data_IF_656093686241
#
_entry.id   IF_656093686241
#
_cell.length_a   1.000
_cell.length_b   1.000
_cell.length_c   1.000
_cell.angle_alpha   90.00
_cell.angle_beta   90.00
_cell.angle_gamma   90.00
#
_symmetry.space_group_name_H-M   'P 1'
#
loop_
_entity.id
_entity.type
_entity.pdbx_description
1 polymer ?
#
# COMPACT_ATOMS: atom_id res chain seq x y z
N UNK A 1 -35.78 7.88 -37.01
CA UNK A 1 -36.34 6.43 -37.42
C UNK A 1 -35.33 5.45 -36.72
N UNK A 2 -36.04 5.24 -35.61
CA UNK A 2 -36.38 4.13 -34.85
C UNK A 2 -36.43 3.04 -35.66
N UNK A 3 -35.22 1.80 -35.41
CA UNK A 3 -36.05 0.99 -34.64
C UNK A 3 -35.54 0.10 -32.98
N UNK A 4 -35.97 -0.06 -31.98
CA UNK A 4 -37.38 -1.04 -32.14
C UNK A 4 -36.92 -2.64 -31.71
N UNK A 5 -37.19 -3.17 -30.53
CA UNK A 5 -37.37 -4.22 -30.18
C UNK A 5 -37.39 -5.57 -30.62
N UNK A 6 -36.77 -6.67 -30.17
CA UNK A 6 -37.13 -8.25 -30.61
C UNK A 6 -36.71 -8.94 -29.35
N UNK A 7 -37.58 -9.54 -28.49
CA UNK A 7 -37.66 -10.16 -27.00
C UNK A 7 -37.16 -11.65 -27.88
N UNK A 8 -37.43 -12.29 -26.27
CA UNK A 8 -36.87 -13.66 -26.01
C UNK A 8 -36.29 -14.91 -26.10
N UNK A 9 -35.51 -15.63 -25.24
CA UNK A 9 -34.42 -16.38 -25.78
C UNK A 9 -33.96 -17.03 -24.91
N UNK A 10 -34.29 -17.25 -23.52
CA UNK A 10 -34.00 -18.25 -22.36
C UNK A 10 -35.03 -18.40 -20.85
N UNK A 11 -36.09 -18.82 -21.62
CA UNK A 11 -36.77 -19.42 -20.03
C UNK A 11 -37.43 -20.69 -20.82
N UNK A 12 -36.69 -21.48 -20.68
CA UNK A 12 -36.83 -22.58 -21.37
C UNK A 12 -35.19 -23.56 -20.85
N UNK A 13 -35.63 -24.21 -19.46
CA UNK A 13 -35.50 -25.54 -19.12
C UNK A 13 -36.23 -25.34 -17.69
N UNK A 14 -36.68 -24.88 -16.72
CA UNK A 14 -37.23 -25.44 -15.62
C UNK A 14 -38.41 -24.84 -15.10
N UNK A 15 -39.22 -25.53 -16.27
CA UNK A 15 -41.02 -25.87 -16.02
C UNK A 15 -41.15 -27.52 -15.61
N UNK A 16 -40.90 -27.54 -14.48
CA UNK A 16 -41.26 -29.15 -13.76
C UNK A 16 -40.68 -29.16 -12.43
N UNK A 17 -41.42 -28.04 -11.45
CA UNK A 17 -41.41 -27.72 -10.40
C UNK A 17 -41.82 -27.19 -9.98
N UNK A 18 -43.18 -26.99 -9.42
CA UNK A 18 -44.42 -25.69 -8.92
C UNK A 18 -43.58 -25.28 -7.60
N UNK A 19 -42.74 -23.87 -7.71
CA UNK A 19 -42.51 -23.16 -6.67
C UNK A 19 -42.62 -21.97 -6.63
N UNK A 20 -43.72 -21.28 -5.95
CA UNK A 20 -43.85 -20.00 -6.36
C UNK A 20 -42.64 -19.18 -5.59
N UNK A 21 -42.18 -18.01 -6.49
CA UNK A 21 -40.91 -17.63 -5.91
C UNK A 21 -41.67 -16.48 -4.94
N UNK A 22 -40.96 -16.70 -3.36
CA UNK A 22 -41.78 -15.39 -2.36
C UNK A 22 -40.60 -14.39 -2.62
N UNK A 23 -41.38 -13.02 -1.80
CA UNK A 23 -40.53 -11.75 -1.96
C UNK A 23 -39.34 -11.78 -1.83
N UNK A 24 -39.04 -12.81 -0.70
CA UNK A 24 -37.34 -13.10 0.00
C UNK A 24 -36.36 -13.71 -1.66
N UNK A 25 -36.41 -14.62 -2.19
CA UNK A 25 -36.24 -14.98 -3.21
C UNK A 25 -35.68 -13.92 -4.27
N UNK A 26 -36.99 -13.02 -4.57
CA UNK A 26 -36.40 -11.69 -5.37
C UNK A 26 -35.38 -10.52 -5.18
N UNK A 27 -35.93 -10.64 -3.04
CA UNK A 27 -34.67 -9.73 -2.34
C UNK A 27 -33.49 -10.08 -2.65
N UNK A 28 -32.99 -11.20 -2.67
CA UNK A 28 -32.02 -12.30 -2.59
C UNK A 28 -30.92 -11.99 -3.74
N UNK A 29 -31.77 -11.77 -4.83
CA UNK A 29 -31.16 -11.78 -6.19
C UNK A 29 -31.37 -10.67 -6.78
N UNK A 30 -31.92 -9.61 -5.84
CA UNK A 30 -31.98 -8.47 -5.84
C UNK A 30 -30.58 -7.52 -5.53
N UNK A 31 -30.26 -8.14 -3.65
CA UNK A 31 -28.91 -7.91 -3.23
C UNK A 31 -27.45 -8.27 -3.52
N UNK A 32 -27.73 -9.58 -4.01
CA UNK A 32 -26.98 -10.49 -5.13
C UNK A 32 -26.52 -9.56 -6.25
N UNK A 33 -27.49 -8.84 -6.58
CA UNK A 33 -27.38 -8.02 -7.98
C UNK A 33 -26.63 -6.16 -7.76
N UNK A 34 -27.10 -6.15 -6.58
CA UNK A 34 -26.58 -4.69 -6.23
C UNK A 34 -25.06 -4.83 -5.32
N UNK A 35 -25.14 -5.78 -4.58
CA UNK A 35 -23.54 -6.47 -4.27
C UNK A 35 -22.56 -6.89 -5.69
N UNK A 36 -23.13 -7.14 -6.68
CA UNK A 36 -22.07 -8.10 -8.44
C UNK A 36 -21.68 -6.08 -8.73
N UNK A 37 -23.01 -5.03 -8.69
CA UNK A 37 -22.80 -4.28 -9.03
C UNK A 37 -22.03 -3.10 -8.58
N UNK A 38 -21.76 -2.97 -7.32
CA UNK A 38 -20.56 -2.13 -6.84
C UNK A 38 -19.52 -3.03 -6.55
N UNK A 39 -18.87 -4.68 -6.16
CA UNK A 39 -18.02 -4.83 -6.57
C UNK A 39 -17.64 -4.59 -7.85
N UNK A 40 -18.29 -4.24 -9.03
CA UNK A 40 -17.88 -4.10 -10.49
C UNK A 40 -17.68 -2.75 -10.64
N UNK A 41 -18.22 -1.83 -10.19
CA UNK A 41 -17.93 -0.73 -9.63
C UNK A 41 -16.75 -0.10 -9.54
N UNK A 42 -16.50 -0.77 -8.12
CA UNK A 42 -15.42 -1.14 -7.48
C UNK A 42 -14.47 -1.27 -7.73
N UNK A 43 -14.09 -2.85 -8.93
CA UNK A 43 -13.12 -3.14 -9.53
C UNK A 43 -12.20 -2.29 -10.59
N UNK A 44 -13.67 -1.37 -11.06
CA UNK A 44 -13.46 -0.17 -12.28
C UNK A 44 -12.92 1.23 -11.44
N UNK A 45 -12.92 1.41 -10.58
CA UNK A 45 -12.53 2.39 -9.67
C UNK A 45 -11.15 1.82 -9.15
N UNK A 46 -10.76 0.87 -8.86
CA UNK A 46 -9.55 0.48 -8.09
C UNK A 46 -8.15 0.43 -9.83
N UNK A 47 -9.27 -0.44 -10.41
CA UNK A 47 -8.52 -0.77 -11.80
C UNK A 47 -8.29 0.54 -12.43
N UNK A 48 -9.22 1.45 -12.44
CA UNK A 48 -8.92 3.22 -13.07
C UNK A 48 -7.49 4.34 -12.09
N UNK A 49 -7.90 3.81 -10.77
CA UNK A 49 -6.71 4.40 -9.78
C UNK A 49 -5.48 3.31 -9.91
N UNK A 50 -4.90 2.46 -10.33
CA UNK A 50 -4.42 1.10 -10.69
C UNK A 50 -3.86 1.72 -11.69
N UNK A 51 -4.37 1.72 -12.81
CA UNK A 51 -4.11 1.98 -14.03
C UNK A 51 -3.33 3.27 -14.22
N UNK A 52 -3.98 4.70 -13.42
CA UNK A 52 -3.55 6.19 -13.37
C UNK A 52 -1.89 5.75 -12.39
N UNK A 53 -1.61 5.01 -11.36
CA UNK A 53 -0.78 4.99 -10.67
C UNK A 53 0.36 4.26 -10.89
N UNK A 54 -0.05 3.20 -12.15
CA UNK A 54 0.59 2.42 -13.45
C UNK A 54 1.31 3.42 -13.82
N UNK A 55 0.66 4.50 -14.73
CA UNK A 55 1.22 4.95 -15.73
C UNK A 55 1.75 6.43 -14.90
N UNK A 56 1.74 6.29 -13.82
CA UNK A 56 3.13 7.47 -13.00
C UNK A 56 3.84 7.03 -12.48
N UNK A 57 3.69 5.19 -12.49
CA UNK A 57 5.10 4.93 -12.00
C UNK A 57 5.74 4.54 -13.43
N UNK A 58 5.28 3.99 -14.44
CA UNK A 58 6.07 3.77 -15.54
C UNK A 58 6.36 5.81 -16.17
N UNK A 59 5.80 6.63 -15.90
CA UNK A 59 6.51 7.91 -16.53
C UNK A 59 7.38 7.90 -15.73
N UNK A 60 7.80 7.60 -13.77
CA UNK A 60 8.73 7.75 -13.48
C UNK A 60 10.15 6.70 -13.67
N UNK A 61 9.54 5.62 -14.04
CA UNK A 61 10.85 4.80 -14.80
C UNK A 61 11.33 5.46 -16.09
N UNK A 62 10.57 5.34 -16.87
CA UNK A 62 11.02 5.82 -17.94
C UNK A 62 11.83 7.56 -17.58
N UNK A 63 11.44 8.54 -16.69
CA UNK A 63 12.52 9.44 -16.53
C UNK A 63 13.97 8.81 -15.96
N UNK A 64 13.60 7.34 -15.18
CA UNK A 64 14.79 7.12 -14.13
C UNK A 64 16.07 6.76 -15.39
N UNK A 65 15.12 5.60 -16.47
CA UNK A 65 15.80 4.81 -17.64
C UNK A 65 16.65 6.20 -18.36
N UNK A 66 15.52 7.54 -18.79
CA UNK A 66 16.42 8.15 -19.34
C UNK A 66 17.10 9.69 -18.57
N UNK A 67 17.26 9.55 -17.74
CA UNK A 67 18.75 9.55 -16.76
C UNK A 67 19.55 9.03 -16.49
N UNK A 68 19.59 7.33 -16.44
CA UNK A 68 20.86 6.35 -16.47
C UNK A 68 21.25 6.67 -17.79
N UNK A 69 20.78 6.79 -18.86
CA UNK A 69 20.92 6.87 -20.69
C UNK A 69 21.68 8.28 -20.64
N UNK A 70 21.01 9.33 -19.90
CA UNK A 70 21.71 10.96 -19.78
C UNK A 70 23.48 10.29 -18.97
N UNK A 71 23.68 9.70 -18.64
CA UNK A 71 24.62 9.16 -17.26
C UNK A 71 25.42 8.27 -18.18
N UNK A 72 25.15 7.51 -19.07
CA UNK A 72 25.63 6.76 -19.77
C UNK A 72 26.41 7.64 -21.20
N UNK A 73 25.57 8.36 -21.44
CA UNK A 73 26.05 9.38 -22.30
C UNK A 73 27.34 10.49 -22.14
N UNK A 74 26.78 10.82 -21.05
CA UNK A 74 28.07 11.90 -20.33
C UNK A 74 29.27 10.96 -20.20
N UNK A 75 29.66 9.89 -19.46
CA UNK A 75 30.78 8.73 -19.47
C UNK A 75 31.03 8.63 -20.79
N UNK A 76 30.78 8.54 -21.70
CA UNK A 76 31.73 8.26 -23.08
C UNK A 76 32.36 9.54 -23.77
N UNK A 77 31.79 10.88 -22.53
CA UNK A 77 32.67 12.10 -23.60
C UNK A 77 33.98 12.46 -22.32
N UNK A 78 33.97 11.33 -21.30
CA UNK A 78 35.15 11.45 -20.77
C UNK A 78 36.48 11.38 -21.49
N UNK A 79 37.48 12.18 -21.87
CA UNK A 79 38.75 11.52 -22.44
C UNK A 79 39.56 10.76 -21.62
N UNK A 80 39.85 9.50 -22.23
CA UNK A 80 41.04 8.60 -21.47
C UNK A 80 42.45 9.16 -22.15
N UNK A 81 42.94 9.60 -20.92
CA UNK A 81 44.47 9.92 -20.64
C UNK A 81 45.11 9.07 -21.07
N UNK A 82 45.59 9.55 -22.38
CA UNK A 82 46.81 9.01 -22.51
C UNK A 82 48.46 8.95 -22.04
N UNK A 83 48.68 8.17 -21.31
CA UNK A 83 49.82 7.70 -20.83
C UNK A 83 50.92 8.06 -22.11
N UNK A 84 51.78 8.75 -21.62
CA UNK A 84 53.16 8.76 -23.01
C UNK A 84 54.15 7.29 -21.64
N UNK A 85 55.06 6.62 -22.85
CA UNK A 85 55.99 5.85 -22.84
C UNK A 85 57.31 6.67 -21.81
N UNK A 86 57.67 5.37 -21.01
CA UNK A 86 59.08 6.35 -20.62
C UNK A 86 60.48 5.99 -21.77
N UNK A 87 61.16 6.98 -21.97
CA UNK A 87 62.74 6.76 -21.68
C UNK A 87 63.52 6.94 -21.32
N UNK A 88 64.28 5.80 -20.88
CA UNK A 88 65.47 6.09 -19.84
C UNK A 88 66.34 6.99 -20.51
N UNK A 89 67.35 8.25 -19.88
CA UNK A 89 68.44 8.39 -20.05
C UNK A 89 69.35 8.84 -18.51
N UNK A 90 70.24 8.38 -18.63
CA UNK A 90 71.27 8.93 -16.86
C UNK A 90 71.74 9.83 -17.18
N UNK A 91 72.18 10.72 -16.31
CA UNK A 91 73.27 11.31 -15.40
C UNK A 91 73.19 11.71 -14.16
N UNK A 92 73.71 12.23 -13.55
CA UNK A 92 74.03 12.43 -12.04
C UNK A 92 75.17 13.98 -12.14
N UNK A 93 75.03 14.70 -11.21
CA UNK A 93 75.59 15.79 -10.41
C UNK A 93 75.97 17.16 -11.36
N UNK A 94 75.96 18.32 -10.66
CA UNK A 94 76.62 19.15 -10.34
C UNK A 94 76.11 20.29 -9.71
N UNK A 95 76.64 20.69 -8.42
CA UNK A 95 76.03 21.81 -7.50
C UNK A 95 75.67 23.23 -7.86
N UNK A 96 74.74 23.65 -7.13
CA UNK A 96 75.13 24.91 -7.36
C UNK A 96 73.92 25.81 -6.49
N UNK A 97 74.29 26.54 -5.23
CA UNK A 97 73.44 26.90 -3.84
C UNK A 97 72.59 28.13 -4.13
N UNK A 98 71.43 28.24 -2.54
CA UNK A 98 70.22 28.28 -3.08
C UNK A 98 69.99 29.94 -2.98
N UNK A 99 68.43 30.60 -4.13
CA UNK A 99 68.10 31.34 -4.21
C UNK A 99 66.62 31.11 -3.31
N UNK A 100 66.45 31.90 -2.41
CA UNK A 100 65.08 32.26 -1.64
C UNK A 100 64.07 32.54 -2.77
N UNK A 101 62.52 32.14 -2.86
CA UNK A 101 61.89 32.29 -3.72
C UNK A 101 61.18 33.74 -3.19
N UNK A 102 60.86 34.71 -3.80
CA UNK A 102 60.31 36.19 -3.61
C UNK A 102 58.81 35.69 -2.97
N UNK A 103 58.50 36.82 -2.14
CA UNK A 103 56.72 36.40 -1.41
C UNK A 103 55.99 36.60 -2.29
N UNK A 104 55.17 35.64 -2.12
CA UNK A 104 53.63 35.11 -2.81
C UNK A 104 53.09 36.37 -2.18
N UNK A 105 52.62 37.47 -2.76
CA UNK A 105 51.34 38.29 -2.35
C UNK A 105 50.23 37.60 -3.14
N UNK A 106 49.60 37.31 -2.19
CA UNK A 106 48.30 36.99 -2.65
C UNK A 106 47.18 37.56 -3.25
N UNK A 107 46.54 37.09 -4.39
CA UNK A 107 46.19 37.68 -5.50
C UNK A 107 44.59 37.86 -4.77
N UNK A 108 44.27 38.61 -5.17
CA UNK A 108 42.98 38.98 -4.62
C UNK A 108 41.75 38.53 -5.09
N UNK A 109 42.01 37.55 -6.17
CA UNK A 109 40.43 36.93 -7.32
C UNK A 109 40.66 35.30 -6.67
N UNK A 110 41.45 35.16 -5.66
CA UNK A 110 41.72 33.64 -5.19
C UNK A 110 40.69 33.94 -4.09
N UNK A 111 40.89 35.06 -3.50
CA UNK A 111 40.31 34.88 -1.73
C UNK A 111 38.58 35.09 -1.93
N UNK A 112 38.43 35.94 -3.34
CA UNK A 112 36.82 36.15 -3.40
C UNK A 112 36.09 35.17 -4.35
N UNK A 113 37.27 34.30 -4.64
CA UNK A 113 36.64 32.61 -5.09
C UNK A 113 35.97 31.74 -4.09
N UNK A 114 37.24 32.01 -2.58
CA UNK A 114 36.95 30.83 -1.55
C UNK A 114 35.83 31.86 -0.95
N UNK A 115 35.32 33.13 -0.58
CA UNK A 115 34.29 33.01 0.04
C UNK A 115 33.01 33.23 -0.53
N UNK A 116 33.12 32.90 -2.03
CA UNK A 116 31.75 32.33 -3.03
C UNK A 116 32.22 30.98 -2.53
N UNK A 117 32.50 30.40 -2.19
CA UNK A 117 32.23 29.16 -2.16
C UNK A 117 32.22 28.57 -0.60
N UNK A 118 32.45 29.09 0.13
CA UNK A 118 32.07 29.11 1.90
C UNK A 118 30.64 29.88 2.03
N UNK A 119 30.14 30.73 1.42
CA UNK A 119 28.85 30.93 1.26
C UNK A 119 27.69 29.97 0.23
N UNK A 120 28.34 29.36 -0.33
CA UNK A 120 27.52 28.43 -0.86
C UNK A 120 27.74 26.89 0.01
N UNK A 121 28.95 26.61 0.54
CA UNK A 121 28.86 25.48 1.63
C UNK A 121 27.76 26.01 2.32
N UNK A 122 27.43 27.08 3.42
CA UNK A 122 26.72 27.72 4.26
C UNK A 122 25.61 27.56 3.65
N UNK A 123 24.86 27.85 2.49
CA UNK A 123 23.63 27.22 1.87
C UNK A 123 23.47 25.15 1.84
N UNK A 124 23.81 25.17 1.85
CA UNK A 124 23.97 23.67 1.47
C UNK A 124 23.86 22.59 2.47
N UNK A 125 24.49 23.28 3.21
CA UNK A 125 25.44 22.57 4.72
C UNK A 125 25.16 23.42 5.79
N UNK A 126 24.40 24.13 6.87
CA UNK A 126 23.95 25.43 7.52
C UNK A 126 24.93 24.49 8.42
N UNK A 127 25.70 26.04 9.23
CA UNK A 127 26.72 26.03 10.58
C UNK A 127 25.80 25.10 11.50
N UNK A 128 26.22 24.64 12.15
CA UNK A 128 25.21 23.87 13.62
C UNK A 128 25.83 24.83 14.59
N UNK A 129 25.12 25.31 15.05
CA UNK A 129 25.22 25.95 16.82
C UNK A 129 24.43 25.31 17.89
N UNK A 130 25.27 25.57 18.83
CA UNK A 130 24.81 25.08 20.15
C UNK A 130 25.59 25.80 21.54
N UNK A 131 24.90 25.95 22.56
CA UNK A 131 25.03 26.81 23.39
C UNK A 131 25.74 25.99 24.51
N UNK A 132 26.72 26.31 25.11
CA UNK A 132 27.16 25.40 26.81
C UNK A 132 27.20 26.32 28.04
N UNK A 133 26.59 26.81 28.54
CA UNK A 133 26.30 27.55 29.49
C UNK A 133 26.15 28.83 28.97
N UNK A 134 27.50 29.85 28.94
CA UNK A 134 27.88 31.29 28.63
C UNK A 134 27.88 31.54 27.26
N UNK A 135 28.43 30.37 26.70
CA UNK A 135 29.43 30.21 25.57
C UNK A 135 28.37 29.73 24.65
N UNK A 136 28.37 30.66 23.64
CA UNK A 136 27.60 29.74 21.87
C UNK A 136 29.14 29.46 20.91
N UNK A 137 28.81 28.22 20.32
CA UNK A 137 30.03 27.62 19.01
C UNK A 137 29.18 27.48 18.19
N UNK A 138 29.64 27.98 16.93
CA UNK A 138 29.47 27.89 15.94
C UNK A 138 30.27 26.85 15.12
N UNK A 139 30.26 25.43 14.58
CA UNK A 139 30.70 24.45 13.57
C UNK A 139 30.19 25.02 12.18
N UNK A 140 31.36 25.52 11.74
CA UNK A 140 31.45 25.63 10.10
C UNK A 140 31.86 24.79 9.15
N UNK A 141 31.38 24.67 8.10
CA UNK A 141 31.78 23.55 7.22
C UNK A 141 33.19 23.70 6.98
N UNK A 142 34.17 22.91 6.47
CA UNK A 142 35.50 22.93 6.46
C UNK A 142 35.39 22.97 4.81
N UNK A 143 36.34 24.33 4.31
CA UNK A 143 37.09 24.61 2.84
C UNK A 143 38.11 23.73 2.29
N UNK A 144 38.87 23.15 3.14
CA UNK A 144 39.42 22.79 2.75
C UNK A 144 39.09 21.26 1.56
N UNK A 145 40.38 21.44 0.34
CA UNK A 145 39.50 20.67 -0.59
C UNK A 145 40.16 19.30 0.11
N UNK A 146 39.55 17.98 -0.78
CA UNK A 146 39.48 16.69 -0.68
C UNK A 146 40.76 15.97 -1.39
N UNK A 147 41.59 15.18 -0.53
CA UNK A 147 42.49 14.67 -1.40
C UNK A 147 41.87 13.02 -1.51
N UNK A 148 42.94 12.25 -2.56
CA UNK A 148 42.11 10.74 -2.43
C UNK A 148 42.47 10.20 -1.01
N UNK A 149 43.44 10.31 -0.24
CA UNK A 149 43.30 10.14 0.90
C UNK A 149 42.35 9.95 1.91
N UNK A 150 41.80 11.16 1.92
CA UNK A 150 40.49 11.54 2.77
C UNK A 150 39.41 11.31 2.46
N UNK A 151 39.13 10.54 1.04
CA UNK A 151 37.81 9.50 0.75
C UNK A 151 38.02 8.07 1.09
N UNK A 152 39.19 7.81 1.14
CA UNK A 152 39.55 6.05 1.15
C UNK A 152 39.39 6.55 3.02
N UNK A 153 39.78 7.53 4.05
CA UNK A 153 39.22 7.27 5.61
C UNK A 153 37.92 7.11 5.71
N UNK A 154 37.73 8.20 4.54
CA UNK A 154 36.30 8.58 4.86
C UNK A 154 35.02 7.06 4.76
N UNK A 155 35.44 6.38 3.66
CA UNK A 155 34.91 5.15 3.10
C UNK A 155 35.02 3.90 4.99
N UNK A 156 36.52 4.14 5.38
CA UNK A 156 37.03 3.09 6.26
C UNK A 156 36.06 3.79 7.46
N UNK A 157 36.24 4.81 7.69
CA UNK A 157 35.04 5.61 9.14
C UNK A 157 33.85 5.04 8.78
N UNK A 158 33.29 4.92 7.83
CA UNK A 158 31.68 4.50 7.45
C UNK A 158 32.05 3.41 7.29
N UNK A 159 32.65 2.45 7.35
CA UNK A 159 32.38 1.16 7.24
C UNK A 159 32.45 0.66 8.80
N UNK A 160 33.59 1.42 9.52
CA UNK A 160 33.61 1.25 11.46
C UNK A 160 32.13 1.72 12.15
N UNK A 161 31.82 2.77 11.48
CA UNK A 161 30.35 3.52 11.94
C UNK A 161 29.29 2.47 12.04
N UNK A 162 29.18 1.90 10.46
CA UNK A 162 28.26 0.60 10.17
C UNK A 162 28.31 -0.40 10.95
N UNK A 163 29.41 -1.00 11.34
CA UNK A 163 30.10 -2.29 12.20
C UNK A 163 29.83 -1.61 13.63
N UNK A 164 30.16 -0.85 13.68
CA UNK A 164 30.00 -0.35 15.36
C UNK A 164 28.79 -0.10 16.15
N UNK A 165 28.31 0.29 15.18
CA UNK A 165 26.70 0.43 15.03
C UNK A 165 25.44 -0.68 14.91
N UNK A 166 26.38 -1.93 14.39
CA UNK A 166 25.41 -2.89 13.91
C UNK A 166 24.12 -2.34 13.08
N UNK A 167 24.74 -1.92 11.88
CA UNK A 167 23.64 -1.25 11.09
C UNK A 167 23.25 -2.55 10.49
N UNK A 168 22.23 -2.77 10.10
CA UNK A 168 21.28 -4.10 9.31
C UNK A 168 22.12 -3.60 7.55
N UNK A 169 22.15 -5.09 6.99
CA UNK A 169 23.02 -4.97 5.65
C UNK A 169 22.13 -5.64 4.53
N UNK A 170 20.80 -5.66 5.16
CA UNK A 170 19.45 -5.62 4.00
C UNK A 170 18.50 -5.38 5.21
N UNK A 171 17.38 -4.56 3.99
CA UNK A 171 15.88 -4.44 4.26
C UNK A 171 16.62 -2.19 4.79
N UNK A 172 15.40 -2.19 5.55
CA UNK A 172 15.25 -1.19 6.21
C UNK A 172 15.71 -0.82 7.50
N UNK A 173 16.77 0.24 7.35
CA UNK A 173 17.45 0.69 8.81
C UNK A 173 18.01 2.10 8.73
N UNK A 174 17.51 2.39 10.07
CA UNK A 174 17.70 3.78 10.66
C UNK A 174 18.98 4.40 10.25
N UNK A 175 20.02 3.70 11.40
CA UNK A 175 21.07 3.99 11.73
C UNK A 175 22.00 3.65 10.26
N UNK A 176 21.58 3.17 8.77
CA UNK A 176 22.13 3.25 7.90
C UNK A 176 21.92 4.17 7.32
N UNK A 177 20.45 4.55 7.27
CA UNK A 177 19.95 5.86 6.54
C UNK A 177 20.71 7.17 6.72
N UNK A 178 21.02 6.98 8.07
CA UNK A 178 21.65 7.87 8.24
C UNK A 178 23.50 8.81 8.43
N UNK A 179 24.16 6.92 8.77
CA UNK A 179 25.34 7.24 8.19
C UNK A 179 25.80 7.79 6.80
N UNK A 180 24.86 6.81 5.70
CA UNK A 180 24.79 7.01 4.36
C UNK A 180 25.17 8.69 4.00
N UNK A 181 23.39 8.89 4.84
CA UNK A 181 23.16 10.82 4.49
C UNK A 181 24.34 12.03 4.89
N UNK A 182 24.85 11.32 6.07
CA UNK A 182 26.38 12.20 6.56
C UNK A 182 27.27 12.01 5.60
N UNK A 183 27.57 10.74 4.84
CA UNK A 183 28.51 10.72 3.92
C UNK A 183 27.87 11.15 3.00
N UNK A 184 26.87 11.42 2.27
CA UNK A 184 26.43 11.92 1.08
C UNK A 184 26.99 13.85 1.82
N UNK A 185 26.44 13.92 2.27
CA UNK A 185 27.02 15.23 2.92
C UNK A 185 28.38 15.92 2.25
N UNK A 186 29.22 14.70 3.02
CA UNK A 186 30.93 14.66 2.80
C UNK A 186 31.36 15.29 1.77
N UNK A 187 30.42 14.20 0.83
CA UNK A 187 30.49 14.03 -0.95
C UNK A 187 30.46 15.61 -1.43
N UNK A 188 28.90 16.01 -1.22
CA UNK A 188 28.50 16.88 -1.47
C UNK A 188 29.41 18.32 -1.17
N UNK A 189 29.98 18.05 0.06
CA UNK A 189 30.59 19.31 0.36
C UNK A 189 32.18 18.99 -0.34
N UNK A 190 32.78 17.89 -0.31
CA UNK A 190 33.73 18.01 -1.37
C UNK A 190 33.87 18.46 -2.89
N UNK A 191 33.26 17.23 -3.44
CA UNK A 191 32.34 18.00 -4.99
C UNK A 191 32.03 19.39 -4.84
N UNK A 192 31.04 20.15 -4.28
CA UNK A 192 31.57 21.95 -4.31
C UNK A 192 32.62 22.48 -4.10
N UNK A 193 33.42 21.96 -3.35
CA UNK A 193 34.95 22.50 -3.45
C UNK A 193 35.79 22.43 -4.79
N UNK A 194 35.02 21.29 -5.16
CA UNK A 194 35.98 21.08 -6.58
C UNK A 194 35.16 22.14 -7.53
N UNK A 195 33.84 21.55 -7.32
CA UNK A 195 33.03 22.38 -8.69
C UNK A 195 31.77 22.63 -7.99
N UNK A 196 31.27 23.88 -7.37
CA UNK A 196 30.29 24.46 -7.05
C UNK A 196 29.20 23.47 -8.06
N UNK A 197 29.20 23.85 -9.16
CA UNK A 197 27.82 23.40 -9.95
C UNK A 197 27.52 22.02 -9.63
N UNK A 198 28.02 21.32 -9.56
CA UNK A 198 28.26 19.37 -9.32
C UNK A 198 27.64 19.44 -8.11
N UNK A 199 28.12 20.62 -7.13
CA UNK A 199 28.08 19.84 -5.80
C UNK A 199 26.56 20.47 -5.88
N UNK A 200 26.10 21.85 -5.96
CA UNK A 200 24.14 22.37 -6.37
C UNK A 200 23.73 20.90 -7.21
N UNK A 201 24.19 20.51 -8.06
CA UNK A 201 23.26 19.28 -8.81
C UNK A 201 22.90 18.07 -7.31
N UNK A 202 23.88 17.95 -6.89
CA UNK A 202 24.23 16.36 -6.25
C UNK A 202 23.48 16.91 -5.24
N UNK A 203 23.09 18.05 -4.43
CA UNK A 203 21.75 18.85 -3.65
C UNK A 203 21.04 18.70 -3.92
N UNK A 204 20.21 18.92 -4.93
CA UNK A 204 19.15 18.83 -5.84
C UNK A 204 18.86 17.19 -5.97
N UNK A 205 19.77 16.12 -5.80
CA UNK A 205 19.21 14.72 -6.15
C UNK A 205 18.69 14.68 -4.82
N UNK A 206 19.83 14.61 -3.92
CA UNK A 206 19.51 14.36 -2.53
C UNK A 206 18.27 15.14 -1.79
N UNK A 207 17.77 15.86 -2.24
CA UNK A 207 16.66 16.81 -1.48
C UNK A 207 15.29 15.85 -2.74
N UNK A 208 15.69 15.74 -3.50
CA UNK A 208 14.14 15.05 -4.65
C UNK A 208 14.26 13.33 -4.31
N UNK A 209 15.46 12.66 -3.98
CA UNK A 209 15.27 11.33 -3.05
C UNK A 209 14.40 11.23 -1.57
N UNK A 210 15.05 12.50 -0.82
CA UNK A 210 14.37 12.42 0.14
C UNK A 210 13.31 12.91 0.26
N UNK A 211 12.47 13.25 -0.13
CA UNK A 211 11.26 13.93 -0.76
C UNK A 211 10.44 12.46 -1.45
N UNK A 212 11.12 11.64 -2.49
CA UNK A 212 10.50 10.90 -2.41
C UNK A 212 9.94 9.77 -1.50
N UNK A 213 11.26 9.27 -1.32
CA UNK A 213 11.11 8.77 0.58
C UNK A 213 10.01 8.95 1.37
N UNK A 214 9.91 10.17 1.64
CA UNK A 214 8.83 10.62 2.39
C UNK A 214 7.55 10.59 2.13
N UNK A 215 7.39 10.09 0.44
CA UNK A 215 6.06 10.19 -0.09
C UNK A 215 5.77 8.59 0.62
N UNK A 216 7.14 7.73 -0.42
CA UNK A 216 6.50 6.99 -0.28
C UNK A 216 6.01 5.92 1.14
N UNK A 217 6.64 6.99 2.39
CA UNK A 217 6.32 6.62 3.66
C UNK A 217 4.50 7.07 4.05
N UNK A 218 4.59 8.24 3.95
CA UNK A 218 3.58 8.48 3.89
C UNK A 218 2.09 7.76 3.16
N UNK A 219 2.77 6.71 1.96
CA UNK A 219 1.65 6.05 0.66
C UNK A 219 1.42 4.31 1.75
N UNK A 220 2.55 4.13 2.30
CA UNK A 220 3.05 3.29 2.73
C UNK A 220 1.94 3.18 4.30
N UNK A 221 2.38 4.24 4.72
CA UNK A 221 1.45 4.25 6.32
C UNK A 221 -0.12 4.47 5.76
N UNK A 222 -0.52 5.12 4.89
CA UNK A 222 -1.62 5.19 4.15
C UNK A 222 -2.19 3.49 4.01
N UNK A 223 -1.62 2.98 3.13
CA UNK A 223 -1.91 1.53 2.91
C UNK A 223 -2.09 0.70 3.97
N UNK A 224 -1.38 0.72 5.07
CA UNK A 224 -1.31 -0.25 6.36
C UNK A 224 -2.78 0.12 6.91
N UNK A 225 -2.92 1.65 7.00
CA UNK A 225 -4.13 1.74 7.75
C UNK A 225 -5.52 1.60 6.94
N UNK A 226 -5.77 1.39 5.86
CA UNK A 226 -6.46 0.91 4.57
C UNK A 226 -7.01 -0.59 4.97
N UNK A 227 -5.85 -1.34 4.88
CA UNK A 227 -5.61 -2.66 4.98
C UNK A 227 -6.41 -3.45 6.62
N UNK A 228 -5.34 -2.69 7.70
CA UNK A 228 -6.32 -2.89 8.89
C UNK A 228 -8.00 -2.23 9.02
N UNK A 229 -8.58 -0.98 8.46
CA UNK A 229 -10.25 -0.67 8.26
C UNK A 229 -10.64 -1.86 7.76
N UNK A 230 -10.10 -2.71 6.32
CA UNK A 230 -10.80 -3.08 5.88
C UNK A 230 -10.96 -4.76 6.59
N UNK A 231 -9.79 -5.22 7.41
CA UNK A 231 -9.80 -6.46 8.00
C UNK A 231 -10.78 -6.22 9.12
N UNK A 232 -10.81 -5.01 9.93
CA UNK A 232 -11.90 -4.59 10.94
C UNK A 232 -13.24 -5.20 10.36
N UNK A 233 -13.65 -3.80 9.19
CA UNK A 233 -14.50 -4.03 8.73
C UNK A 233 -15.81 -5.34 8.43
N UNK A 234 -14.64 -6.30 7.95
CA UNK A 234 -15.07 -7.37 7.74
C UNK A 234 -15.28 -8.65 9.10
N UNK A 235 -14.53 -8.55 10.03
CA UNK A 235 -14.77 -8.93 11.37
C UNK A 235 -16.01 -8.35 11.86
N UNK A 236 -16.32 -7.25 11.57
CA UNK A 236 -17.24 -6.49 12.26
C UNK A 236 -18.60 -7.20 11.21
N UNK A 237 -18.72 -7.32 10.38
CA UNK A 237 -19.41 -7.42 9.56
C UNK A 237 -19.81 -8.88 9.42
N UNK A 238 -18.41 -9.68 10.18
CA UNK A 238 -19.26 -11.33 9.80
C UNK A 238 -19.77 -11.53 11.38
N UNK A 239 -19.48 -10.69 12.25
CA UNK A 239 -20.66 -11.04 13.60
C UNK A 239 -21.78 -10.60 13.74
N UNK A 240 -22.18 -9.45 13.12
CA UNK A 240 -23.36 -9.14 12.66
C UNK A 240 -24.27 -10.18 12.15
N UNK A 241 -23.67 -11.00 10.74
CA UNK A 241 -24.60 -11.85 10.04
C UNK A 241 -24.25 -12.92 10.98
N UNK A 242 -23.26 -13.82 11.77
CA UNK A 242 -23.41 -14.81 12.99
C UNK A 242 -24.43 -14.89 13.87
N UNK A 243 -25.08 -13.31 14.42
CA UNK A 243 -25.75 -13.00 15.60
C UNK A 243 -26.85 -13.21 14.51
N UNK A 244 -27.21 -12.38 13.34
CA UNK A 244 -29.15 -12.68 12.91
C UNK A 244 -28.97 -14.09 12.42
N UNK A 245 -28.36 -14.76 11.91
CA UNK A 245 -28.41 -16.39 11.43
C UNK A 245 -28.65 -16.74 12.96
N UNK A 246 -28.07 -17.05 14.26
CA UNK A 246 -28.55 -17.51 15.52
C UNK A 246 -29.99 -16.79 16.06
N UNK A 247 -30.36 -15.72 15.36
CA UNK A 247 -31.85 -15.03 15.95
C UNK A 247 -32.93 -15.48 14.91
N UNK A 248 -32.03 -15.83 13.64
CA UNK A 248 -32.97 -16.58 12.64
C UNK A 248 -33.41 -17.85 12.94
N UNK A 249 -32.33 -18.46 13.32
CA UNK A 249 -31.83 -20.13 14.26
C UNK A 249 -33.17 -20.21 15.34
N UNK A 250 -32.92 -19.14 15.97
CA UNK A 250 -34.34 -19.07 17.42
C UNK A 250 -35.94 -19.41 17.07
N UNK A 251 -35.84 -18.31 15.70
CA UNK A 251 -37.54 -17.93 15.07
C UNK A 251 -37.62 -19.24 14.53
N UNK A 252 -36.68 -20.03 13.53
CA UNK A 252 -36.95 -20.98 12.96
C UNK A 252 -37.54 -22.06 14.32
N UNK A 253 -36.51 -22.49 15.48
CA UNK A 253 -37.35 -23.60 16.28
C UNK A 253 -38.50 -23.04 16.50
N UNK A 254 -38.62 -21.66 16.74
CA UNK A 254 -39.79 -21.65 17.87
C UNK A 254 -41.19 -21.43 16.75
N UNK A 255 -41.16 -21.41 15.51
CA UNK A 255 -42.45 -21.75 14.56
C UNK A 255 -42.40 -22.86 14.05
N UNK A 256 -41.20 -23.81 14.23
CA UNK A 256 -41.49 -25.18 13.92
C UNK A 256 -42.37 -26.12 14.93
N UNK A 257 -42.00 -25.46 16.47
CA UNK A 257 -42.70 -25.96 17.66
C UNK A 257 -44.00 -25.17 17.58
N UNK A 258 -44.47 -24.09 17.37
CA UNK A 258 -46.10 -23.72 17.25
C UNK A 258 -46.81 -24.69 16.27
N UNK A 259 -46.12 -24.75 14.92
CA UNK A 259 -46.85 -25.29 13.54
C UNK A 259 -46.86 -27.00 14.45
N UNK A 260 -46.03 -27.58 15.01
CA UNK A 260 -46.04 -28.79 15.29
C UNK A 260 -47.28 -29.05 16.30
N UNK A 261 -47.10 -28.06 17.28
CA UNK A 261 -48.49 -27.98 18.38
C UNK A 261 -49.41 -27.57 17.65
N UNK A 262 -50.05 -26.94 16.82
CA UNK A 262 -51.12 -26.32 16.31
C UNK A 262 -51.96 -27.89 15.06
N UNK A 263 -50.65 -28.91 14.35
CA UNK A 263 -50.85 -29.93 14.07
C UNK A 263 -51.81 -30.89 14.80
N UNK A 264 -50.85 -30.87 15.65
CA UNK A 264 -51.55 -32.41 16.96
C UNK A 264 -52.66 -31.96 17.55
N UNK A 265 -52.81 -30.27 17.63
CA UNK A 265 -54.40 -29.61 17.94
C UNK A 265 -55.70 -30.34 17.03
N UNK A 266 -55.38 -30.14 15.28
CA UNK A 266 -55.74 -29.83 14.35
C UNK A 266 -56.14 -31.65 14.32
N UNK A 267 -55.28 -32.79 14.33
CA UNK A 267 -55.68 -34.03 14.66
C UNK A 267 -56.22 -34.64 16.03
N UNK A 268 -56.08 -33.71 17.09
CA UNK A 268 -57.09 -34.43 18.09
C UNK A 268 -58.74 -33.57 17.92
N UNK A 269 -58.68 -32.88 16.93
CA UNK A 269 -59.88 -32.20 16.50
C UNK A 269 -60.86 -33.08 15.37
N UNK A 270 -59.83 -33.72 14.60
CA UNK A 270 -60.14 -34.41 13.53
C UNK A 270 -60.70 -35.68 14.38
N UNK A 271 -59.88 -36.19 15.06
CA UNK A 271 -60.35 -37.86 15.50
C UNK A 271 -61.43 -37.76 16.49
N UNK A 272 -61.78 -36.45 17.36
CA UNK A 272 -63.13 -36.24 18.14
C UNK A 272 -64.28 -35.79 17.28
N UNK A 273 -64.09 -35.20 16.21
CA UNK A 273 -65.69 -35.26 14.86
C UNK A 273 -65.68 -36.31 14.35
N UNK A 274 -64.69 -37.08 13.76
CA UNK A 274 -65.03 -38.27 13.54
C UNK A 274 -65.32 -39.29 14.31
N UNK A 275 -64.69 -39.69 15.53
CA UNK A 275 -65.71 -40.29 16.84
C UNK A 275 -66.78 -40.01 16.79
N UNK A 276 -67.39 -38.61 17.15
CA UNK A 276 -68.76 -38.19 17.08
C UNK A 276 -69.41 -38.72 15.98
N UNK A 277 -68.58 -38.47 14.90
CA UNK A 277 -70.11 -38.81 13.09
C UNK A 277 -69.98 -40.14 13.60
N UNK A 278 -68.97 -40.95 13.71
CA UNK A 278 -69.35 -42.45 13.61
C UNK A 278 -70.05 -43.03 14.89
N UNK A 279 -70.13 -42.51 15.57
CA UNK A 279 -71.14 -42.27 17.27
C UNK A 279 -73.09 -41.65 16.70
N UNK A 280 -72.83 -41.09 16.05
CA UNK A 280 -74.03 -40.51 15.56
C UNK A 280 -74.68 -41.31 14.51
N UNK A 281 -73.78 -41.84 13.28
CA UNK A 281 -74.17 -42.91 12.41
C UNK A 281 -74.62 -44.02 13.62
N UNK A 282 -74.20 -44.47 13.75
CA UNK A 282 -74.68 -46.08 14.76
C UNK A 282 -75.57 -45.53 15.77
N UNK A 283 -76.21 -44.77 16.34
CA UNK A 283 -77.17 -44.44 16.65
C UNK A 283 -78.57 -44.18 15.42
N UNK A 284 -78.43 -43.28 14.48
CA UNK A 284 -79.14 -43.32 13.82
C UNK A 284 -79.51 -44.65 13.23
N UNK A 285 -78.74 -45.00 12.46
CA UNK A 285 -78.97 -46.70 11.76
C UNK A 285 -79.65 -47.58 12.93
N UNK A 286 -79.58 -47.97 14.33
CA UNK A 286 -79.96 -48.23 15.35
C UNK A 286 -81.36 -47.91 15.45
N UNK A 287 -81.73 -46.59 15.44
CA UNK A 287 -83.22 -46.15 15.73
C UNK A 287 -83.83 -46.67 14.15
N UNK A 288 -83.34 -46.40 13.03
CA UNK A 288 -83.79 -46.86 11.81
C UNK A 288 -84.06 -48.62 11.64
N UNK A 289 -83.41 -49.46 12.22
CA UNK A 289 -83.34 -50.45 12.68
C UNK A 289 -84.75 -50.89 13.56
N UNK A 290 -84.85 -50.25 14.82
CA UNK A 290 -85.89 -50.29 15.21
C UNK A 290 -87.11 -49.56 15.08
N UNK A 291 -87.10 -48.60 14.39
CA UNK A 291 -88.46 -48.12 13.88
C UNK A 291 -88.76 -49.31 12.19
N UNK A 292 -87.95 -49.90 11.80
CA UNK A 292 -88.45 -51.18 10.70
C UNK A 292 -89.06 -51.98 11.14
N UNK A 293 -88.27 -52.79 12.37
CA UNK A 293 -88.53 -53.74 13.52
C UNK A 293 -90.13 -53.62 14.22
N UNK A 294 -90.36 -52.62 14.45
CA UNK A 294 -91.88 -51.61 14.89
C UNK A 294 -92.83 -51.69 13.34
N UNK A 295 -92.46 -51.28 12.48
CA UNK A 295 -93.34 -50.86 11.21
C UNK A 295 -93.51 -52.45 10.95
N UNK A 296 -93.08 -53.15 11.13
CA UNK A 296 -93.37 -54.60 10.64
C UNK A 296 -94.32 -55.64 11.99
N UNK A 297 -93.85 -55.73 12.76
CA UNK A 297 -95.17 -55.44 14.02
C UNK A 297 -96.69 -55.01 13.96
N UNK A 298 -96.50 -53.80 13.18
CA UNK A 298 -97.79 -53.13 13.01
C UNK A 298 -98.33 -53.66 11.74
N UNK A 299 -98.30 -54.36 10.42
CA UNK A 299 -98.84 -54.75 9.88
C UNK A 299 -99.41 -55.78 9.44
#
# INVERSE_FOLDING_TARGET
GEPGDDKAGCLSSALYAGRRWTSADVQFSCQSRLTYTTYTQFQYSLRGRIMHLSALVSRVAERSEDLLRLCEEASKYIPQGQTPPGKASSQQLALSSPVPPPPKTKCPIEEAKKEKIEEVLHAILPPREWSDGANQWVQRVSTAPGSRMDVVKLQEQLNQRLHQQQARETGICQVRRDLYTQCFDELIRQETINCTDRGLLLLRVRDEISMCMAAYQTLDESSVAFGIRKVLQAELGKAEMENEIQDLEKDKRALESQVKEMLAECEAVKLREMERRDNDEKRHTEEIEFLKRTNQQLK
#
